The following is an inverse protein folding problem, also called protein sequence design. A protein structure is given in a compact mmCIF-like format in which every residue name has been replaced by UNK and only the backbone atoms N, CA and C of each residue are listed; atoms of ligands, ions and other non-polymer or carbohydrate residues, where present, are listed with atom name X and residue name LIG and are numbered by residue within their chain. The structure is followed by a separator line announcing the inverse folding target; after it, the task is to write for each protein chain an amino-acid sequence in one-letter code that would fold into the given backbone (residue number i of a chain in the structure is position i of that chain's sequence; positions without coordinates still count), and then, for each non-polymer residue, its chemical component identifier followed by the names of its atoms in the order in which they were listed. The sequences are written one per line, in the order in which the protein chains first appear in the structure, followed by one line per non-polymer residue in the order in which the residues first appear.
data_IF_553730107574
#
_entry.id   IF_553730107574
#
_cell.length_a   1.000
_cell.length_b   1.000
_cell.length_c   1.000
_cell.angle_alpha   90.00
_cell.angle_beta   90.00
_cell.angle_gamma   90.00
#
_symmetry.space_group_name_H-M   'P 1'
#
loop_
_entity.id
_entity.type
_entity.pdbx_description
1 polymer ?
#
# COMPACT_ATOMS: atom_id res chain seq x y z
N UNK A 1 15.57 -13.55 6.61
CA UNK A 1 13.92 -12.47 6.80
C UNK A 1 13.70 -11.63 5.90
N UNK A 2 13.02 -11.55 4.66
CA UNK A 2 12.97 -10.32 3.91
C UNK A 2 13.24 -8.85 4.44
N UNK A 3 14.10 -8.29 3.80
CA UNK A 3 14.35 -6.76 4.41
C UNK A 3 13.48 -5.97 4.58
N UNK A 4 12.35 -5.93 4.03
CA UNK A 4 10.93 -4.88 4.68
C UNK A 4 10.68 -5.16 6.24
N UNK A 5 10.88 -6.07 6.67
CA UNK A 5 10.36 -6.51 7.96
C UNK A 5 10.95 -6.05 8.79
N UNK A 6 12.77 -5.93 9.02
CA UNK A 6 13.36 -5.36 9.53
C UNK A 6 13.24 -3.47 9.66
N UNK A 7 13.27 -3.17 8.48
CA UNK A 7 13.04 -1.97 8.23
C UNK A 7 12.01 -1.05 8.82
N UNK A 8 10.75 -2.06 8.69
CA UNK A 8 9.17 -1.13 9.45
C UNK A 8 9.69 -1.68 11.00
N UNK A 9 10.26 -2.79 11.10
CA UNK A 9 10.23 -2.85 12.51
C UNK A 9 11.20 -1.82 13.55
N UNK A 10 12.42 -1.34 12.72
CA UNK A 10 13.21 -0.21 13.27
C UNK A 10 12.73 0.88 12.64
N UNK A 11 11.75 1.30 11.31
CA UNK A 11 11.05 2.29 11.70
C UNK A 11 9.95 2.76 12.82
N UNK A 12 9.19 1.62 13.09
CA UNK A 12 8.82 1.27 14.76
C UNK A 12 9.18 1.87 15.40
N UNK A 13 10.27 1.02 16.12
CA UNK A 13 11.10 1.79 16.66
C UNK A 13 11.86 2.93 17.03
N UNK A 14 12.07 3.70 16.23
CA UNK A 14 12.71 4.69 15.97
C UNK A 14 11.66 5.72 16.11
N UNK A 15 10.44 5.74 15.61
CA UNK A 15 9.48 6.65 15.46
C UNK A 15 8.64 6.69 16.59
N UNK A 16 8.00 5.36 16.79
CA UNK A 16 7.09 5.54 18.35
C UNK A 16 7.73 5.54 19.73
N UNK A 17 8.62 4.62 19.58
CA UNK A 17 9.57 4.10 20.84
C UNK A 17 10.78 4.71 21.47
N UNK A 18 11.73 5.28 20.45
CA UNK A 18 13.00 6.17 20.92
C UNK A 18 12.23 7.58 20.86
N UNK A 19 11.89 8.14 19.78
CA UNK A 19 11.76 9.18 20.21
C UNK A 19 10.38 10.06 20.99
N UNK A 20 10.24 9.37 20.94
CA UNK A 20 8.53 9.80 21.91
C UNK A 20 8.53 10.04 23.48
N UNK A 21 9.98 9.12 24.09
CA UNK A 21 10.16 9.05 25.14
C UNK A 21 10.86 10.85 25.83
N UNK A 22 11.45 11.38 24.45
CA UNK A 22 12.35 12.40 24.97
C UNK A 22 11.09 13.77 24.32
N UNK A 23 10.68 14.80 25.42
CA UNK A 23 9.93 15.61 24.97
C UNK A 23 10.17 17.24 24.43
N UNK A 24 11.69 17.07 24.58
CA UNK A 24 12.38 18.09 23.54
C UNK A 24 12.57 17.31 22.17
N UNK A 25 12.33 16.00 21.46
CA UNK A 25 12.23 16.28 20.26
C UNK A 25 11.18 15.86 19.77
N UNK A 26 10.21 15.36 20.44
CA UNK A 26 8.34 15.85 20.11
C UNK A 26 8.03 16.99 19.37
N UNK A 27 8.59 18.09 20.44
CA UNK A 27 8.38 19.81 19.93
C UNK A 27 9.33 20.42 18.75
N UNK A 28 10.62 19.19 18.25
CA UNK A 28 11.11 20.15 17.63
C UNK A 28 11.02 19.15 16.15
N UNK A 29 10.59 17.82 16.20
CA UNK A 29 9.93 16.60 15.24
C UNK A 29 8.87 17.15 14.24
N UNK A 30 8.05 16.66 15.76
CA UNK A 30 6.38 17.03 15.61
C UNK A 30 5.72 18.00 15.60
N UNK A 31 6.30 19.20 15.31
CA UNK A 31 5.75 20.60 15.12
C UNK A 31 5.46 20.39 13.18
N UNK A 32 4.22 21.36 13.69
CA UNK A 32 2.76 21.22 11.95
C UNK A 32 3.33 21.21 10.83
N UNK A 33 4.40 22.36 10.72
CA UNK A 33 5.15 22.69 9.79
C UNK A 33 6.16 21.24 8.75
N UNK A 34 6.60 20.32 9.79
CA UNK A 34 7.39 19.23 9.28
C UNK A 34 6.60 18.19 8.73
N UNK A 35 5.52 18.10 9.26
CA UNK A 35 4.50 16.88 8.51
C UNK A 35 4.29 17.01 7.08
N UNK A 36 4.45 18.39 6.33
CA UNK A 36 4.04 18.77 5.57
C UNK A 36 5.38 17.65 4.24
N UNK A 37 6.32 18.28 4.76
CA UNK A 37 8.38 17.74 4.33
C UNK A 37 8.15 16.20 4.35
N UNK A 38 7.82 15.59 5.03
CA UNK A 38 7.93 14.42 5.09
C UNK A 38 6.83 13.64 4.03
N UNK A 39 5.61 14.37 4.30
CA UNK A 39 4.73 13.73 3.14
C UNK A 39 5.60 13.92 1.55
N UNK A 40 6.08 15.09 1.40
CA UNK A 40 6.64 15.27 -0.35
C UNK A 40 7.72 14.16 0.11
N UNK A 41 8.77 13.95 1.24
CA UNK A 41 9.65 12.92 0.86
C UNK A 41 9.06 11.56 0.72
N UNK A 42 8.02 11.03 1.63
CA UNK A 42 7.23 9.90 1.85
C UNK A 42 6.85 9.40 0.05
N UNK A 43 6.48 10.74 -0.53
CA UNK A 43 5.95 10.72 -2.16
C UNK A 43 7.24 10.86 -3.12
N UNK A 44 7.93 11.09 -3.18
CA UNK A 44 8.97 11.47 -4.09
C UNK A 44 9.90 9.83 -3.47
N UNK A 45 9.60 9.20 -2.16
CA UNK A 45 10.60 8.22 -1.97
C UNK A 45 9.82 6.85 -2.57
N UNK A 46 8.39 7.02 -2.73
CA UNK A 46 7.55 6.29 -3.27
C UNK A 46 7.35 5.66 -4.69
N UNK A 47 7.43 7.28 -5.41
CA UNK A 47 7.97 7.59 -6.85
C UNK A 47 8.93 6.82 -6.97
N UNK A 48 10.23 6.71 -6.27
CA UNK A 48 11.58 6.43 -6.60
C UNK A 48 11.65 4.54 -6.97
N UNK A 49 10.78 4.32 -6.09
CA UNK A 49 10.65 3.08 -5.93
C UNK A 49 9.76 1.88 -7.27
N UNK A 50 8.43 2.77 -7.52
CA UNK A 50 7.96 2.51 -8.22
C UNK A 50 8.73 2.47 -9.66
N UNK A 51 9.11 4.06 -10.23
CA UNK A 51 10.42 3.90 -11.68
C UNK A 51 11.40 2.62 -11.46
N UNK A 52 11.87 2.71 -10.23
CA UNK A 52 12.71 1.28 -10.42
C UNK A 52 12.40 0.42 -11.13
N UNK A 53 10.97 -0.44 -10.42
CA UNK A 53 10.30 -1.68 -10.40
C UNK A 53 9.76 -1.25 -12.07
N UNK A 54 9.45 -0.47 -12.41
CA UNK A 54 9.42 0.06 -13.91
C UNK A 54 10.73 0.10 -14.50
N UNK A 55 11.42 0.08 -14.21
CA UNK A 55 13.16 -0.02 -15.44
C UNK A 55 13.65 -1.31 -15.37
N UNK A 56 13.18 -2.27 -13.97
CA UNK A 56 13.39 -3.51 -13.99
C UNK A 56 12.18 -4.54 -14.29
N UNK A 57 11.45 -3.81 -15.41
CA UNK A 57 10.52 -4.78 -15.81
C UNK A 57 10.53 -4.66 -17.37
N UNK A 58 10.22 -5.86 -17.73
CA UNK A 58 10.14 -5.87 -19.30
C UNK A 58 8.97 -5.87 -19.72
N UNK A 59 8.70 -4.73 -20.72
CA UNK A 59 7.63 -4.07 -21.51
C UNK A 59 6.58 -4.85 -22.25
N UNK A 60 7.11 -5.72 -22.98
CA UNK A 60 6.85 -6.55 -24.08
C UNK A 60 6.48 -7.81 -23.30
N UNK A 61 6.95 -8.43 -22.04
CA UNK A 61 6.46 -9.65 -21.42
C UNK A 61 5.17 -9.25 -20.87
N UNK A 62 5.02 -7.43 -20.03
CA UNK A 62 3.76 -7.08 -19.54
C UNK A 62 2.80 -7.02 -20.25
N UNK A 63 2.87 -6.55 -21.28
CA UNK A 63 1.68 -6.60 -22.25
C UNK A 63 1.30 -7.67 -23.10
N UNK A 64 1.82 -8.77 -23.15
CA UNK A 64 1.48 -10.27 -23.26
C UNK A 64 0.50 -10.68 -22.03
N UNK A 65 0.80 -10.41 -21.36
CA UNK A 65 0.14 -11.02 -19.75
C UNK A 65 -0.26 -10.07 -19.02
N UNK A 66 -0.79 -9.20 -19.51
CA UNK A 66 -1.59 -7.84 -18.74
C UNK A 66 -2.98 -8.88 -18.96
N UNK A 67 -3.78 -9.99 -19.28
CA UNK A 67 -5.08 -10.20 -19.24
C UNK A 67 -5.67 -11.63 -17.84
N UNK A 68 -4.11 -12.53 -17.84
CA UNK A 68 -3.55 -12.88 -16.68
C UNK A 68 -3.42 -11.88 -15.39
N UNK A 69 -2.16 -11.06 -15.56
CA UNK A 69 -2.38 -9.78 -14.33
C UNK A 69 -3.45 -9.35 -13.84
N UNK A 70 -4.81 -8.91 -14.90
CA UNK A 70 -6.00 -8.15 -14.27
C UNK A 70 -6.88 -9.15 -13.95
N UNK A 71 -6.45 -11.04 -14.13
CA UNK A 71 -7.98 -11.74 -13.51
C UNK A 71 -7.20 -11.74 -12.11
N UNK A 72 -5.95 -11.79 -12.28
CA UNK A 72 -5.62 -12.25 -10.78
C UNK A 72 -5.50 -11.03 -10.09
N UNK A 73 -5.48 -9.74 -10.53
CA UNK A 73 -5.83 -8.80 -9.41
C UNK A 73 -7.27 -8.47 -9.29
N UNK A 74 -8.31 -8.80 -9.85
CA UNK A 74 -9.62 -8.85 -9.85
C UNK A 74 -10.14 -9.62 -8.71
N UNK A 75 -9.41 -10.93 -8.94
CA UNK A 75 -9.50 -12.07 -7.97
C UNK A 75 -8.98 -11.58 -6.59
N UNK A 76 -8.02 -11.25 -6.38
CA UNK A 76 -8.09 -10.66 -5.12
C UNK A 76 -8.19 -9.63 -4.40
N UNK A 77 -8.70 -8.29 -5.06
CA UNK A 77 -9.34 -6.71 -5.01
C UNK A 77 -10.81 -7.58 -4.40
N UNK A 78 -11.59 -8.72 -5.39
CA UNK A 78 -13.29 -9.20 -5.14
C UNK A 78 -13.35 -8.99 -3.82
N UNK A 79 -13.18 -10.38 -2.93
CA UNK A 79 -12.89 -10.74 -1.87
C UNK A 79 -12.40 -9.79 -0.55
N UNK A 80 -11.57 -9.03 -1.13
CA UNK A 80 -11.28 -7.89 0.07
C UNK A 80 -12.71 -7.03 -0.16
N UNK A 81 -13.13 -6.69 -1.67
CA UNK A 81 -13.97 -5.27 -1.38
C UNK A 81 -15.39 -6.21 -0.36
N UNK A 82 -15.59 -8.04 -0.64
CA UNK A 82 -16.71 -8.44 -0.12
C UNK A 82 -16.62 -8.36 1.67
N UNK A 83 -15.50 -8.34 2.00
CA UNK A 83 -15.07 -8.53 3.09
C UNK A 83 -15.10 -7.47 3.96
N UNK A 84 -14.43 -6.42 3.44
CA UNK A 84 -14.66 -5.19 3.90
C UNK A 84 -15.91 -4.65 3.91
N UNK A 85 -16.90 -4.51 3.05
CA UNK A 85 -18.10 -4.28 2.80
C UNK A 85 -18.71 -4.65 4.04
N UNK A 86 -19.07 -6.43 4.54
CA UNK A 86 -19.50 -7.29 5.35
C UNK A 86 -18.70 -6.47 6.86
N UNK A 87 -17.50 -6.13 7.09
CA UNK A 87 -16.80 -5.70 8.03
C UNK A 87 -17.16 -4.15 8.54
N UNK A 88 -17.76 -2.93 7.29
CA UNK A 88 -18.14 -1.67 7.67
C UNK A 88 -19.07 -1.97 8.28
N UNK A 89 -20.19 -2.55 8.62
CA UNK A 89 -21.30 -2.63 9.05
C UNK A 89 -21.07 -2.60 10.90
N UNK A 90 -20.29 -3.55 11.57
CA UNK A 90 -19.70 -3.54 13.15
C UNK A 90 -19.04 -2.59 13.05
N UNK A 91 -17.91 -2.03 12.27
CA UNK A 91 -17.05 -0.96 12.74
C UNK A 91 -17.36 0.19 12.44
N UNK A 92 -18.42 0.28 11.73
CA UNK A 92 -19.32 1.73 11.42
C UNK A 92 -20.26 1.92 13.21
N UNK A 93 -20.84 1.13 13.87
CA UNK A 93 -21.49 1.26 15.08
C UNK A 93 -20.69 0.95 16.26
N UNK A 94 -19.14 0.58 16.03
CA UNK A 94 -17.99 0.32 16.89
C UNK A 94 -17.66 2.24 16.94
N UNK A 95 -17.36 2.91 15.97
CA UNK A 95 -15.90 3.70 15.68
C UNK A 95 -17.06 5.03 15.41
N UNK A 96 -18.37 5.15 15.36
CA UNK A 96 -18.90 6.17 14.56
C UNK A 96 -20.54 6.70 15.58
N UNK A 97 -19.93 7.94 16.12
CA UNK A 97 -21.60 8.48 16.73
C UNK A 97 -22.31 8.97 15.79
N UNK A 98 -23.90 8.01 15.52
CA UNK A 98 -24.75 8.35 14.46
C UNK A 98 -25.58 9.21 13.78
N UNK A 99 -24.40 10.30 12.97
CA UNK A 99 -24.68 11.49 12.30
C UNK A 99 -23.41 11.17 11.23
N UNK A 100 -23.08 10.48 10.75
CA UNK A 100 -21.99 10.29 9.87
C UNK A 100 -22.40 9.89 8.40
N UNK A 101 -22.43 9.74 7.04
CA UNK A 101 -22.80 9.24 5.96
C UNK A 101 -22.24 7.94 5.84
N UNK A 102 -22.60 6.82 6.46
CA UNK A 102 -22.67 5.32 6.76
C UNK A 102 -21.84 4.89 5.13
N UNK A 103 -22.43 5.54 4.33
CA UNK A 103 -22.15 4.60 2.69
C UNK A 103 -20.94 5.04 2.38
N UNK A 104 -20.63 6.70 2.90
CA UNK A 104 -19.04 7.13 2.20
C UNK A 104 -17.99 6.65 3.38
N UNK A 105 -18.55 6.24 4.59
CA UNK A 105 -17.69 5.47 5.50
C UNK A 105 -16.95 3.73 4.36
N UNK A 106 -18.25 3.34 4.21
CA UNK A 106 -18.13 2.33 3.80
C UNK A 106 -17.47 2.15 2.45
N UNK A 107 -17.55 3.38 1.40
CA UNK A 107 -16.98 3.28 0.89
C UNK A 107 -15.28 3.33 0.62
N UNK A 108 -15.08 4.93 1.15
CA UNK A 108 -13.79 4.36 1.55
C UNK A 108 -12.90 3.58 2.71
N UNK A 109 -13.58 2.37 3.46
CA UNK A 109 -12.85 1.88 3.79
C UNK A 109 -12.99 0.48 2.93
N UNK A 110 -14.18 0.00 2.10
CA UNK A 110 -13.85 -0.78 0.97
C UNK A 110 -12.68 -0.37 0.21
N UNK A 111 -12.05 1.04 -0.35
CA UNK A 111 -11.13 1.27 -1.14
C UNK A 111 -10.00 1.32 -0.08
N UNK A 112 -9.64 1.50 0.74
CA UNK A 112 -8.35 1.46 1.57
C UNK A 112 -8.33 -0.04 1.59
N UNK A 113 -8.94 -1.05 1.92
CA UNK A 113 -8.68 -2.43 2.36
C UNK A 113 -8.30 -3.04 0.98
N UNK A 114 -9.33 -2.74 -0.31
CA UNK A 114 -8.87 -3.26 -1.61
C UNK A 114 -7.52 -2.92 -2.21
N UNK A 115 -7.26 -1.42 -1.67
CA UNK A 115 -5.80 -1.05 -2.33
C UNK A 115 -4.58 -1.81 -1.29
N UNK A 116 -4.47 -3.29 -1.44
CA UNK A 116 -3.29 -3.82 -1.46
C UNK A 116 -2.21 -3.14 -1.53
N UNK A 117 -0.52 -2.88 -0.71
CA UNK A 117 0.55 -2.31 -0.38
C UNK A 117 1.18 -2.71 -1.02
N UNK A 118 0.89 -2.80 -2.39
CA UNK A 118 1.58 -3.76 -3.82
C UNK A 118 2.81 -3.23 -3.79
N UNK A 119 3.59 -2.37 -3.50
CA UNK A 119 5.09 -1.63 -3.74
C UNK A 119 6.05 -2.55 -2.49
N UNK A 120 5.41 -2.93 -1.38
CA UNK A 120 6.26 -3.76 -0.24
C UNK A 120 6.09 -5.31 -1.01
N UNK A 121 5.32 -5.77 -1.37
CA UNK A 121 5.19 -7.41 -1.72
C UNK A 121 6.04 -7.32 -3.22
N UNK A 122 6.28 -6.32 -3.81
CA UNK A 122 7.20 -6.25 -4.75
C UNK A 122 8.27 -6.51 -4.46
N UNK A 123 9.07 -5.65 -3.42
CA UNK A 123 10.35 -5.63 -2.71
C UNK A 123 10.36 -7.17 -2.16
N UNK A 124 9.31 -7.86 -1.50
CA UNK A 124 9.39 -9.51 -1.14
C UNK A 124 9.73 -10.26 -1.90
N UNK A 125 9.19 -9.57 -3.41
CA UNK A 125 9.33 -11.16 -4.66
C UNK A 125 10.88 -10.79 -4.99
N UNK A 126 11.32 -9.32 -5.31
CA UNK A 126 12.52 -9.33 -5.75
C UNK A 126 13.89 -9.52 -4.52
N UNK A 127 13.15 -9.39 -3.59
CA UNK A 127 14.21 -10.21 -1.82
C UNK A 127 14.39 -11.86 -2.02
N UNK A 128 13.09 -12.42 -2.50
CA UNK A 128 13.34 -13.87 -2.75
C UNK A 128 13.87 -14.39 -3.89
N UNK A 129 14.19 -13.40 -5.36
CA UNK A 129 15.27 -13.78 -6.21
C UNK A 129 14.10 -14.54 -6.87
N UNK A 130 12.78 -14.06 -6.70
CA UNK A 130 11.71 -14.68 -7.70
C UNK A 130 11.41 -14.01 -8.82
N UNK A 131 12.01 -12.46 -8.83
CA UNK A 131 11.98 -11.45 -9.95
C UNK A 131 11.91 -12.05 -11.55
N UNK A 132 13.10 -12.74 -11.31
CA UNK A 132 13.38 -13.58 -12.91
C UNK A 132 12.33 -14.76 -13.12
N UNK A 133 11.94 -15.37 -12.27
CA UNK A 133 11.03 -16.28 -12.81
C UNK A 133 9.67 -15.59 -13.51
N UNK A 134 8.54 -16.45 -14.16
CA UNK A 134 7.62 -16.55 -14.83
C UNK A 134 6.49 -15.89 -13.68
N UNK A 135 6.44 -16.55 -12.36
CA UNK A 135 5.87 -16.35 -11.38
C UNK A 135 6.04 -14.39 -10.99
N UNK A 136 7.04 -14.42 -10.40
CA UNK A 136 7.76 -13.17 -10.41
C UNK A 136 7.20 -12.19 -11.10
N UNK A 137 7.36 -11.80 -12.29
CA UNK A 137 6.99 -11.08 -13.43
C UNK A 137 5.42 -10.99 -13.91
N UNK A 138 4.39 -12.10 -13.42
CA UNK A 138 3.21 -11.99 -13.58
C UNK A 138 2.62 -11.04 -11.98
N UNK A 139 3.14 -11.61 -11.04
CA UNK A 139 2.52 -10.83 -9.61
C UNK A 139 3.36 -9.53 -9.81
N UNK A 140 4.08 -8.89 -10.31
CA UNK A 140 4.41 -7.43 -10.44
C UNK A 140 3.44 -6.91 -11.27
N UNK A 141 3.42 -7.29 -12.06
CA UNK A 141 2.27 -6.92 -13.88
C UNK A 141 0.98 -6.67 -12.73
N UNK A 142 0.60 -7.90 -11.78
CA UNK A 142 -0.97 -7.96 -11.30
C UNK A 142 -0.60 -6.73 -9.85
N UNK A 143 0.33 -7.08 -9.80
CA UNK A 143 0.22 -5.40 -8.64
C UNK A 143 0.36 -4.50 -9.27
N UNK A 144 0.99 -3.95 -10.13
CA UNK A 144 0.84 -2.44 -10.82
C UNK A 144 -0.34 -2.49 -11.22
N UNK A 145 -1.32 -3.22 -12.33
CA UNK A 145 -2.94 -3.05 -12.53
C UNK A 145 -3.39 -3.11 -11.13
N UNK A 146 -3.67 -3.73 -10.05
CA UNK A 146 -3.97 -3.24 -9.01
C UNK A 146 -3.82 -1.73 -8.60
N UNK A 147 -2.57 -1.11 -8.03
CA UNK A 147 -2.17 0.23 -7.65
C UNK A 147 -3.30 1.20 -8.82
N UNK A 148 -2.75 1.00 -10.10
CA UNK A 148 -3.63 1.88 -11.24
C UNK A 148 -5.08 1.70 -11.51
N UNK A 149 -5.91 0.18 -10.90
CA UNK A 149 -7.01 0.22 -10.73
C UNK A 149 -7.82 0.77 -9.56
N UNK A 150 -7.12 0.73 -8.06
CA UNK A 150 -7.08 1.52 -6.96
C UNK A 150 -7.21 2.83 -7.39
N UNK A 151 -6.29 3.40 -8.13
CA UNK A 151 -6.07 4.73 -8.22
C UNK A 151 -7.38 5.72 -9.40
N UNK A 152 -7.26 5.09 -10.00
CA UNK A 152 -8.68 5.14 -10.61
C UNK A 152 -9.86 4.78 -10.07
N UNK A 153 -10.40 4.34 -9.28
CA UNK A 153 -11.60 3.89 -8.23
C UNK A 153 -11.91 5.37 -7.42
N UNK A 154 -10.29 5.56 -6.67
CA UNK A 154 -10.03 6.68 -5.44
C UNK A 154 -9.47 7.88 -5.97
N UNK A 155 -10.25 8.27 -7.23
CA UNK A 155 -9.55 9.53 -7.89
C UNK A 155 -11.66 10.19 -8.56
#
# INVERSE_FOLDING_TARGET
IPTPIPQITAGLLIGHSLLSKIKLVEKYFYQSTSADYYNVLAFFGRTCVVFLIGLELDISYMKRHLRAATIIASAGALPCVIFSGAASFPFFKYFTSKHEHFVAFMFIFMLAAANSASPLVIRFIADLRLGTSHIGRLAVCSSLVNDLAGILCGA
#
